data_IF_542107739270
#
_entry.id   IF_542107739270
#
_cell.length_a   1.000
_cell.length_b   1.000
_cell.length_c   1.000
_cell.angle_alpha   90.00
_cell.angle_beta   90.00
_cell.angle_gamma   90.00
#
_symmetry.space_group_name_H-M   'P 1'
#
loop_
_entity.id
_entity.type
_entity.pdbx_description
1 polymer ?
#
# COMPACT_ATOMS: atom_id res chain seq x y z
N UNK A 1 -2.46 11.64 34.19
CA UNK A 1 -3.50 10.68 33.36
C UNK A 1 -5.03 11.24 32.97
N UNK A 2 -5.01 12.62 32.83
CA UNK A 2 -6.91 12.96 32.54
C UNK A 2 -6.66 13.56 31.34
N UNK A 3 -5.58 13.65 30.32
CA UNK A 3 -5.59 14.27 28.95
C UNK A 3 -5.71 13.64 27.78
N UNK A 4 -5.77 12.61 28.21
CA UNK A 4 -6.11 11.26 27.40
C UNK A 4 -6.92 11.09 26.59
N UNK A 5 -7.92 11.30 27.93
CA UNK A 5 -9.60 10.75 27.66
C UNK A 5 -10.13 11.47 27.04
N UNK A 6 -10.21 13.28 27.09
CA UNK A 6 -10.97 14.20 26.05
C UNK A 6 -10.56 13.66 24.76
N UNK A 7 -9.86 13.59 24.31
CA UNK A 7 -9.34 13.36 22.82
C UNK A 7 -9.82 12.47 22.47
N UNK A 8 -10.57 11.39 22.99
CA UNK A 8 -10.68 10.08 22.50
C UNK A 8 -12.66 10.33 22.48
N UNK A 9 -12.63 11.50 23.22
CA UNK A 9 -14.19 11.54 23.03
C UNK A 9 -15.08 12.38 21.92
N UNK A 10 -13.58 13.09 21.31
CA UNK A 10 -14.43 13.94 20.46
C UNK A 10 -14.16 13.24 18.52
N UNK A 11 -13.64 12.22 18.22
CA UNK A 11 -13.50 11.78 17.26
C UNK A 11 -14.57 10.91 17.04
N UNK A 12 -15.70 10.27 18.14
CA UNK A 12 -16.42 9.87 17.99
C UNK A 12 -17.98 10.46 17.61
N UNK A 13 -17.84 11.99 17.66
CA UNK A 13 -18.68 12.95 17.72
C UNK A 13 -18.50 13.62 16.43
N UNK A 14 -17.44 13.35 15.13
CA UNK A 14 -17.50 14.19 14.14
C UNK A 14 -17.65 13.26 13.32
N UNK A 15 -17.95 11.70 13.19
CA UNK A 15 -18.67 11.25 12.31
C UNK A 15 -20.41 11.61 11.67
N UNK A 16 -20.65 12.28 12.43
CA UNK A 16 -22.06 12.22 12.74
C UNK A 16 -23.05 13.28 11.76
N UNK A 17 -21.85 14.52 12.34
CA UNK A 17 -21.78 16.04 11.79
C UNK A 17 -21.79 16.39 10.17
N UNK A 18 -21.46 15.56 9.52
CA UNK A 18 -20.62 16.00 8.02
C UNK A 18 -21.49 16.54 7.25
N UNK A 19 -22.50 16.50 7.50
CA UNK A 19 -23.54 17.36 6.39
C UNK A 19 -24.39 17.81 6.51
N UNK A 20 -24.25 18.33 8.19
CA UNK A 20 -25.15 18.72 9.06
C UNK A 20 -25.95 20.39 8.66
N UNK A 21 -24.65 21.35 7.83
CA UNK A 21 -24.38 22.32 7.24
C UNK A 21 -24.46 22.81 5.81
N UNK A 22 -24.19 21.72 5.15
CA UNK A 22 -23.92 21.48 3.60
C UNK A 22 -25.32 21.88 3.23
N UNK A 23 -25.16 22.70 2.23
CA UNK A 23 -25.96 22.50 0.71
C UNK A 23 -26.06 21.61 0.53
N UNK A 24 -27.66 20.42 0.90
CA UNK A 24 -27.75 19.68 -0.31
C UNK A 24 -27.80 19.51 -1.65
N UNK A 25 -27.14 18.44 -2.44
CA UNK A 25 -27.31 19.04 -3.86
C UNK A 25 -27.95 17.22 -4.48
N UNK A 26 -28.83 16.37 -4.44
CA UNK A 26 -29.27 15.17 -5.25
C UNK A 26 -28.96 14.96 -6.54
N UNK A 27 -27.96 13.93 -6.99
CA UNK A 27 -27.71 13.66 -7.99
C UNK A 27 -29.26 13.49 -8.81
N UNK A 28 -30.20 12.80 -8.66
CA UNK A 28 -31.39 12.80 -9.28
C UNK A 28 -31.68 14.62 -9.52
N UNK A 29 -32.06 15.50 -8.76
CA UNK A 29 -32.10 16.58 -9.25
C UNK A 29 -30.99 17.64 -10.43
N UNK A 30 -29.96 16.91 -10.74
CA UNK A 30 -28.93 17.29 -11.59
C UNK A 30 -29.06 16.74 -12.85
N UNK A 31 -30.12 15.98 -13.06
CA UNK A 31 -30.48 14.64 -14.72
C UNK A 31 -29.27 13.39 -13.87
N UNK A 32 -28.52 13.16 -13.14
CA UNK A 32 -27.74 12.17 -13.26
C UNK A 32 -28.34 11.00 -12.60
N UNK A 33 -28.72 9.86 -13.98
CA UNK A 33 -29.48 8.78 -14.40
C UNK A 33 -28.60 7.50 -13.48
N UNK A 34 -29.20 6.77 -12.52
CA UNK A 34 -28.78 6.01 -11.83
C UNK A 34 -29.38 4.35 -12.79
N UNK A 35 -29.38 4.23 -13.79
CA UNK A 35 -29.59 2.81 -14.38
C UNK A 35 -28.57 2.14 -14.74
N UNK A 36 -27.44 2.54 -14.46
CA UNK A 36 -26.28 1.51 -15.06
C UNK A 36 -25.73 1.35 -16.07
N UNK A 37 -26.51 2.10 -16.96
CA UNK A 37 -26.39 2.28 -18.96
C UNK A 37 -25.70 3.63 -19.13
N UNK A 38 -26.77 4.51 -18.44
CA UNK A 38 -26.52 5.90 -19.10
C UNK A 38 -24.89 6.31 -18.96
N UNK A 39 -24.00 7.15 -19.72
CA UNK A 39 -22.84 7.62 -19.29
C UNK A 39 -23.34 8.99 -18.57
N UNK A 40 -23.16 9.17 -17.01
CA UNK A 40 -23.63 10.54 -16.35
C UNK A 40 -22.30 11.58 -16.21
N UNK A 41 -21.21 11.47 -16.72
CA UNK A 41 -19.84 12.11 -17.06
C UNK A 41 -19.92 13.13 -16.61
N UNK A 42 -20.32 13.87 -17.85
CA UNK A 42 -20.95 15.32 -17.76
C UNK A 42 -21.60 15.80 -16.91
N UNK A 43 -22.78 14.90 -16.52
CA UNK A 43 -23.84 15.63 -15.54
C UNK A 43 -23.07 15.73 -14.30
N UNK A 44 -22.52 14.51 -13.83
CA UNK A 44 -21.27 14.27 -12.60
C UNK A 44 -20.62 15.59 -12.45
N UNK A 45 -20.19 15.91 -13.35
CA UNK A 45 -19.15 16.97 -13.74
C UNK A 45 -19.81 18.21 -13.37
N UNK A 46 -20.68 18.62 -13.75
CA UNK A 46 -21.70 19.47 -13.88
C UNK A 46 -22.01 19.89 -12.40
N UNK A 47 -22.35 18.73 -11.96
CA UNK A 47 -23.41 18.42 -10.73
C UNK A 47 -22.09 18.93 -9.54
N UNK A 48 -20.53 18.85 -9.73
CA UNK A 48 -19.28 18.75 -8.85
C UNK A 48 -19.03 20.36 -8.76
N UNK A 49 -19.35 20.56 -10.49
CA UNK A 49 -18.64 22.01 -10.58
C UNK A 49 -20.48 23.36 -9.80
N UNK A 50 -21.20 23.10 -9.80
CA UNK A 50 -22.34 23.55 -9.56
C UNK A 50 -22.28 23.86 -7.35
N UNK A 51 -21.70 22.20 -6.68
CA UNK A 51 -21.15 22.50 -5.61
C UNK A 51 -20.39 23.33 -5.04
N UNK A 52 -18.90 22.96 -6.36
CA UNK A 52 -17.98 23.77 -5.67
C UNK A 52 -18.62 25.71 -5.79
N UNK A 53 -19.40 25.90 -6.43
CA UNK A 53 -19.55 27.17 -6.41
C UNK A 53 -20.34 27.57 -5.36
N UNK A 54 -20.68 26.91 -4.77
CA UNK A 54 -21.83 27.67 -3.50
C UNK A 54 -20.63 28.24 -2.61
N UNK A 55 -20.95 28.94 -2.15
CA UNK A 55 -20.60 29.78 -0.65
C UNK A 55 -19.69 29.20 -0.07
N UNK A 56 -20.01 27.86 0.56
CA UNK A 56 -19.29 27.51 1.54
C UNK A 56 -18.96 25.73 0.79
N UNK A 57 -19.20 25.50 -0.59
CA UNK A 57 -19.14 24.21 -0.81
C UNK A 57 -20.63 23.70 -1.12
N UNK A 58 -21.04 22.15 -1.02
CA UNK A 58 -22.28 21.50 -1.12
C UNK A 58 -21.49 20.28 -1.24
N UNK A 59 -22.36 19.06 -0.58
CA UNK A 59 -23.01 18.12 -0.54
C UNK A 59 -23.17 17.68 -1.77
N UNK A 60 -22.80 16.54 -2.51
CA UNK A 60 -23.66 15.92 -3.73
C UNK A 60 -24.06 14.55 -3.54
N UNK A 61 -25.19 14.48 -3.27
CA UNK A 61 -26.00 12.83 -2.62
C UNK A 61 -26.33 11.94 -3.76
N UNK A 62 -25.80 10.70 -3.85
CA UNK A 62 -26.23 9.86 -4.95
C UNK A 62 -27.03 8.94 -3.79
N UNK A 63 -28.17 8.80 -4.48
CA UNK A 63 -29.16 7.87 -3.86
C UNK A 63 -28.70 6.23 -4.28
N UNK A 64 -29.75 5.37 -3.79
CA UNK A 64 -29.56 4.60 -4.37
C UNK A 64 -29.66 3.88 -5.93
N UNK A 65 -29.16 3.49 -6.56
CA UNK A 65 -28.75 3.45 -8.18
C UNK A 65 -27.48 3.02 -8.44
N UNK A 66 -27.16 2.64 -9.60
CA UNK A 66 -25.85 2.74 -10.84
C UNK A 66 -25.40 3.91 -11.41
N UNK A 67 -24.39 4.12 -11.26
CA UNK A 67 -24.68 5.34 -12.17
C UNK A 67 -23.01 5.40 -12.67
N UNK A 68 -22.97 4.87 -13.87
CA UNK A 68 -22.25 4.81 -14.98
C UNK A 68 -21.34 6.18 -14.96
N UNK A 69 -20.00 6.39 -15.33
CA UNK A 69 -19.19 7.29 -15.52
C UNK A 69 -18.03 6.90 -15.88
N UNK A 70 -17.08 8.03 -16.65
CA UNK A 70 -15.64 8.12 -17.04
C UNK A 70 -15.45 8.85 -15.68
N UNK A 71 -14.40 9.28 -16.08
CA UNK A 71 -13.21 10.43 -15.36
C UNK A 71 -14.05 11.11 -14.55
N UNK A 72 -14.55 11.70 -13.38
CA UNK A 72 -14.85 12.93 -12.84
C UNK A 72 -13.91 13.30 -11.83
N UNK A 73 -13.40 14.97 -11.58
CA UNK A 73 -12.85 15.73 -11.02
C UNK A 73 -13.60 16.39 -10.32
N UNK A 74 -12.95 16.20 -8.62
CA UNK A 74 -13.77 16.88 -7.50
C UNK A 74 -12.55 18.06 -7.64
N UNK A 75 -13.52 18.91 -6.66
CA UNK A 75 -12.86 20.27 -6.51
C UNK A 75 -13.09 20.64 -4.72
N UNK A 76 -12.19 21.70 -4.63
CA UNK A 76 -12.23 22.30 -3.19
C UNK A 76 -13.70 22.83 -2.81
N UNK A 77 -14.14 22.05 -1.10
CA UNK A 77 -14.81 22.05 -0.67
C UNK A 77 -16.30 21.16 -1.14
N UNK A 78 -16.28 20.10 -1.77
CA UNK A 78 -17.05 19.65 -2.33
C UNK A 78 -17.13 18.05 -1.42
N UNK A 79 -18.29 17.71 -1.16
CA UNK A 79 -18.33 16.44 -0.53
C UNK A 79 -19.35 15.38 -1.27
N UNK A 80 -18.69 14.53 -1.71
CA UNK A 80 -19.19 13.46 -2.23
C UNK A 80 -19.47 12.28 -1.33
N UNK A 81 -20.88 12.14 -1.65
CA UNK A 81 -21.80 11.21 -0.56
C UNK A 81 -22.50 10.09 -1.27
N UNK A 82 -22.45 8.80 -0.96
CA UNK A 82 -22.79 7.73 -1.67
C UNK A 82 -23.51 6.98 -0.81
N UNK A 83 -25.32 7.05 -0.69
CA UNK A 83 -25.86 6.38 0.26
C UNK A 83 -26.08 4.58 0.28
N UNK A 84 -26.28 4.25 0.76
CA UNK A 84 -26.44 2.47 0.86
C UNK A 84 -27.27 1.88 -0.29
N UNK A 85 -26.65 1.40 -1.41
CA UNK A 85 -26.64 1.17 -2.82
C UNK A 85 -26.74 1.69 -3.66
N UNK A 86 -26.08 3.05 -3.46
CA UNK A 86 -25.43 3.61 -4.64
C UNK A 86 -24.02 3.44 -4.77
N UNK A 87 -24.14 3.12 -6.05
CA UNK A 87 -22.98 2.69 -7.04
C UNK A 87 -22.33 3.66 -8.24
N UNK A 88 -21.13 4.51 -7.85
CA UNK A 88 -20.43 5.03 -8.59
C UNK A 88 -19.78 3.79 -9.64
N UNK A 89 -20.03 3.51 -11.13
CA UNK A 89 -19.64 2.58 -11.86
C UNK A 89 -18.39 2.86 -12.86
N UNK A 90 -17.78 2.27 -13.00
CA UNK A 90 -16.51 3.31 -14.06
C UNK A 90 -17.14 2.28 -15.29
N UNK A 91 -16.54 3.69 -16.54
CA UNK A 91 -16.70 2.95 -17.81
C UNK A 91 -15.77 1.92 -17.89
N UNK A 92 -16.06 0.78 -18.85
CA UNK A 92 -15.27 0.17 -19.24
C UNK A 92 -14.51 0.37 -20.62
N UNK A 93 -14.85 1.83 -21.45
CA UNK A 93 -14.56 1.62 -22.40
C UNK A 93 -13.08 3.49 -21.89
N UNK A 94 -11.76 2.65 -22.11
CA UNK A 94 -10.51 3.43 -21.69
C UNK A 94 -10.93 4.77 -22.59
N UNK A 95 -11.23 5.28 -23.55
CA UNK A 95 -11.75 6.95 -23.79
C UNK A 95 -12.24 7.47 -22.92
N UNK A 96 -13.13 7.12 -21.74
CA UNK A 96 -13.98 7.84 -21.03
C UNK A 96 -12.81 8.13 -19.80
N UNK A 97 -11.54 7.58 -19.66
CA UNK A 97 -10.77 7.88 -18.67
C UNK A 97 -9.44 9.45 -19.78
N UNK A 98 -9.42 10.43 -18.35
CA UNK A 98 -8.29 11.45 -18.49
C UNK A 98 -7.66 11.53 -17.77
N UNK A 99 -6.29 12.14 -17.44
CA UNK A 99 -5.05 12.52 -16.64
C UNK A 99 -5.29 14.27 -16.69
N UNK A 100 -5.66 15.49 -15.51
CA UNK A 100 -5.11 16.54 -15.44
C UNK A 100 -3.81 16.86 -15.70
N UNK A 101 -2.99 15.90 -14.80
CA UNK A 101 -1.27 16.25 -14.22
C UNK A 101 -1.20 15.29 -13.85
N UNK A 102 0.18 14.85 -14.83
CA UNK A 102 0.83 13.76 -14.12
C UNK A 102 2.04 14.25 -13.32
N UNK A 103 2.59 13.32 -12.26
CA UNK A 103 3.56 13.54 -11.82
C UNK A 103 4.77 13.69 -12.22
N UNK A 104 5.75 14.53 -11.96
CA UNK A 104 7.01 14.28 -12.93
C UNK A 104 8.03 12.64 -12.23
N UNK A 105 8.38 12.21 -12.83
CA UNK A 105 9.42 10.63 -12.18
C UNK A 105 8.48 9.45 -12.00
N UNK A 106 6.67 9.80 -11.63
CA UNK A 106 6.08 8.91 -11.27
C UNK A 106 5.77 7.42 -12.35
N UNK A 107 6.12 6.17 -11.92
CA UNK A 107 6.03 5.39 -12.85
C UNK A 107 4.83 4.80 -13.00
N UNK A 108 3.69 5.12 -12.83
CA UNK A 108 2.23 4.60 -12.15
C UNK A 108 1.39 5.53 -13.15
N UNK A 109 0.29 4.99 -13.18
CA UNK A 109 -1.02 5.94 -14.05
C UNK A 109 -1.33 7.34 -13.56
N UNK A 110 -1.33 8.25 -14.23
CA UNK A 110 -2.05 9.45 -13.95
C UNK A 110 -3.79 9.48 -14.40
N UNK A 111 -4.30 8.44 -15.13
CA UNK A 111 -5.61 8.66 -15.01
C UNK A 111 -6.53 8.08 -13.31
N UNK A 112 -7.83 8.38 -13.17
CA UNK A 112 -8.17 7.66 -12.52
C UNK A 112 -9.92 7.97 -12.84
N UNK A 113 -10.88 6.98 -11.92
CA UNK A 113 -12.05 7.09 -12.15
C UNK A 113 -12.21 8.15 -11.31
N UNK A 114 -11.94 8.61 -9.88
CA UNK A 114 -11.83 9.88 -9.43
C UNK A 114 -10.79 10.38 -9.50
N UNK A 115 -10.55 11.99 -9.81
CA UNK A 115 -9.74 12.46 -9.50
C UNK A 115 -10.07 13.96 -8.61
N UNK A 116 -8.87 14.32 -8.03
CA UNK A 116 -8.56 15.75 -7.73
C UNK A 116 -7.19 16.32 -7.65
N UNK A 117 -7.08 17.53 -7.71
CA UNK A 117 -5.83 18.41 -7.68
C UNK A 117 -6.14 19.54 -7.25
N UNK A 118 -4.88 20.07 -6.52
CA UNK A 118 -4.70 21.53 -5.82
C UNK A 118 -5.89 21.94 -4.99
N UNK A 119 -6.65 21.25 -4.39
CA UNK A 119 -8.02 21.24 -3.88
C UNK A 119 -8.10 21.02 -2.43
N UNK A 120 -8.66 21.34 -1.73
CA UNK A 120 -8.61 21.50 -0.06
C UNK A 120 -10.72 21.24 0.33
N UNK A 121 -10.50 20.72 2.00
CA UNK A 121 -12.00 20.17 1.92
C UNK A 121 -12.65 19.36 1.02
N UNK A 122 -11.87 18.44 1.00
CA UNK A 122 -12.56 17.47 -0.01
C UNK A 122 -12.99 15.98 1.07
N UNK A 123 -14.19 15.74 0.62
CA UNK A 123 -14.97 14.69 1.35
C UNK A 123 -15.70 13.32 0.19
N UNK A 124 -15.51 12.53 0.52
CA UNK A 124 -15.84 11.04 -0.12
C UNK A 124 -16.71 10.47 0.81
N UNK A 125 -17.66 10.26 0.89
CA UNK A 125 -18.40 9.79 2.28
C UNK A 125 -19.64 8.93 1.87
N UNK A 126 -19.55 7.87 2.64
CA UNK A 126 -20.69 7.28 3.07
C UNK A 126 -21.08 5.77 3.31
N UNK A 127 -21.93 4.93 2.61
CA UNK A 127 -22.26 3.60 2.54
C UNK A 127 -22.17 2.86 1.48
N UNK A 128 -22.05 3.63 0.34
CA UNK A 128 -22.47 3.20 -1.18
C UNK A 128 -20.76 2.71 -1.96
N UNK A 129 -20.97 2.55 -2.77
CA UNK A 129 -19.57 1.34 -3.89
C UNK A 129 -19.01 2.51 -4.55
N UNK A 130 -17.37 2.34 -4.67
CA UNK A 130 -16.89 2.98 -6.34
C UNK A 130 -16.44 1.37 -6.62
N UNK A 131 -17.24 1.44 -7.65
CA UNK A 131 -16.63 0.27 -8.69
C UNK A 131 -16.09 0.85 -10.13
N UNK A 132 -14.53 0.19 -10.41
CA UNK A 132 -13.70 0.60 -11.17
C UNK A 132 -14.49 -0.12 -12.45
N UNK A 133 -14.41 -1.69 -12.36
CA UNK A 133 -14.66 -1.95 -13.86
C UNK A 133 -13.56 -2.94 -13.97
N UNK A 134 -12.34 -2.55 -13.35
CA UNK A 134 -10.83 -3.23 -13.59
C UNK A 134 -10.68 -4.01 -14.43
N UNK A 135 -11.29 -5.17 -14.39
CA UNK A 135 -10.94 -6.27 -15.39
C UNK A 135 -11.40 -6.51 -16.83
N UNK A 136 -12.40 -5.93 -16.61
CA UNK A 136 -13.24 -5.55 -18.14
C UNK A 136 -12.38 -4.70 -18.58
N UNK A 137 -12.10 -2.96 -18.17
CA UNK A 137 -11.82 -2.62 -18.59
C UNK A 137 -9.68 -2.31 -19.06
N UNK A 138 -9.40 -3.45 -18.32
CA UNK A 138 -7.88 -3.44 -18.19
C UNK A 138 -7.57 -4.65 -19.75
N UNK A 139 -8.89 -5.55 -19.80
CA UNK A 139 -8.70 -6.10 -20.83
C UNK A 139 -9.17 -5.77 -22.08
N UNK A 140 -9.92 -4.64 -21.95
CA UNK A 140 -10.18 -3.89 -23.52
C UNK A 140 -8.81 -3.02 -23.83
N UNK A 141 -8.13 -2.25 -22.81
CA UNK A 141 -6.61 -1.52 -23.03
C UNK A 141 -5.73 -2.32 -23.95
N UNK A 142 -5.86 -3.95 -23.23
CA UNK A 142 -4.82 -5.25 -23.63
C UNK A 142 -5.25 -5.45 -24.92
N UNK A 143 -6.55 -5.36 -25.29
CA UNK A 143 -7.12 -5.72 -27.05
C UNK A 143 -7.02 -4.29 -27.63
N UNK A 144 -7.15 -3.32 -27.54
CA UNK A 144 -6.71 -2.18 -28.18
C UNK A 144 -4.74 -2.32 -28.46
N UNK A 145 -4.47 -2.74 -27.71
CA UNK A 145 -3.03 -2.43 -27.83
C UNK A 145 -2.53 -3.95 -28.89
N UNK A 146 -2.88 -4.96 -29.09
CA UNK A 146 -2.74 -5.66 -29.65
C UNK A 146 -3.46 -5.41 -30.98
N UNK A 147 -4.01 -5.06 -31.56
CA UNK A 147 -5.30 -4.79 -32.42
C UNK A 147 -4.50 -2.97 -33.13
N UNK A 148 -3.40 -2.97 -32.11
CA UNK A 148 -2.64 -1.43 -33.18
C UNK A 148 -3.49 -0.26 -33.34
N UNK A 149 -4.65 -0.08 -32.45
CA UNK A 149 -5.47 1.06 -31.81
C UNK A 149 -5.29 1.61 -31.32
N UNK A 150 -4.61 1.24 -29.85
CA UNK A 150 -3.91 2.48 -28.45
C UNK A 150 -2.71 1.43 -27.91
N UNK A 151 -1.40 1.07 -29.32
CA UNK A 151 -0.36 0.89 -28.62
C UNK A 151 0.29 1.57 -27.30
N UNK A 152 0.60 0.71 -26.18
CA UNK A 152 1.10 0.74 -25.04
C UNK A 152 2.95 0.42 -25.79
N UNK A 153 3.67 1.46 -25.73
CA UNK A 153 4.72 1.42 -25.81
C UNK A 153 6.08 0.38 -24.53
N UNK A 154 5.35 0.59 -23.49
CA UNK A 154 5.93 -0.31 -22.55
C UNK A 154 5.31 -1.36 -21.99
N UNK A 155 4.46 -1.73 -22.76
CA UNK A 155 3.68 -3.53 -22.64
C UNK A 155 4.98 -4.01 -22.17
N UNK A 156 4.65 -5.41 -21.43
CA UNK A 156 5.13 -5.60 -20.26
C UNK A 156 4.79 -7.33 -21.84
N UNK A 157 5.99 -7.98 -22.52
CA UNK A 157 5.75 -8.79 -22.86
C UNK A 157 5.81 -10.10 -22.07
N UNK A 158 6.52 -10.08 -21.06
CA UNK A 158 6.96 -10.99 -20.29
C UNK A 158 6.01 -11.84 -19.43
N UNK A 159 4.94 -10.42 -19.08
CA UNK A 159 3.95 -11.24 -18.32
C UNK A 159 2.67 -10.59 -18.95
N UNK A 160 2.44 -10.36 -20.35
CA UNK A 160 1.96 -10.40 -21.48
C UNK A 160 0.49 -9.16 -21.02
N UNK A 161 0.96 -8.15 -20.38
CA UNK A 161 0.16 -6.78 -19.92
C UNK A 161 0.17 -5.73 -20.56
N UNK A 162 -0.96 -4.68 -20.40
CA UNK A 162 -0.36 -3.70 -20.63
C UNK A 162 0.28 -2.84 -19.50
N UNK A 163 1.11 -1.87 -19.82
CA UNK A 163 1.78 -1.35 -18.57
C UNK A 163 0.48 -0.26 -17.89
N UNK A 164 0.81 -0.57 -16.34
CA UNK A 164 0.08 0.40 -15.40
C UNK A 164 -0.39 1.53 -15.64
N UNK A 165 0.41 2.54 -16.44
CA UNK A 165 0.66 3.70 -16.82
C UNK A 165 -1.21 4.03 -17.85
N UNK A 166 -1.41 2.99 -18.72
CA UNK A 166 -2.40 2.93 -19.51
C UNK A 166 -3.73 2.46 -18.77
N UNK A 167 -3.58 2.05 -17.50
CA UNK A 167 -4.90 1.54 -16.66
C UNK A 167 -5.05 2.41 -15.40
N UNK A 168 -6.74 3.44 -15.68
CA UNK A 168 -6.84 3.96 -14.35
C UNK A 168 -6.92 3.46 -12.98
N UNK A 169 -6.26 4.39 -12.11
CA UNK A 169 -6.74 4.14 -10.70
C UNK A 169 -8.32 3.97 -10.46
N UNK A 170 -8.69 3.58 -9.43
CA UNK A 170 -9.67 4.07 -8.72
C UNK A 170 -9.89 5.19 -8.27
N UNK A 171 -9.03 5.93 -7.32
CA UNK A 171 -9.36 7.18 -6.75
C UNK A 171 -7.43 7.50 -7.30
N UNK A 172 -7.34 8.53 -7.21
CA UNK A 172 -5.76 9.84 -7.73
C UNK A 172 -6.17 11.11 -7.12
N UNK A 173 -5.81 11.71 -5.79
CA UNK A 173 -6.13 12.85 -5.12
C UNK A 173 -4.20 13.41 -5.25
N UNK A 174 -4.11 14.76 -5.89
CA UNK A 174 -2.73 15.07 -5.95
C UNK A 174 -2.86 16.84 -5.50
N UNK A 175 -1.75 17.00 -4.72
CA UNK A 175 -1.54 18.07 -4.26
C UNK A 175 -2.49 18.80 -3.51
N UNK A 176 -3.33 17.89 -2.63
CA UNK A 176 -4.57 18.05 -1.77
C UNK A 176 -4.55 18.35 -0.41
N UNK A 177 -5.39 19.09 0.33
CA UNK A 177 -5.50 19.26 1.93
C UNK A 177 -6.93 18.95 2.55
N UNK A 178 -6.97 18.10 3.23
CA UNK A 178 -7.46 17.95 4.18
C UNK A 178 -8.74 17.01 3.37
N UNK A 179 -8.37 16.11 3.55
CA UNK A 179 -9.21 15.25 2.41
C UNK A 179 -9.66 14.07 3.58
N UNK A 180 -11.31 13.73 3.41
CA UNK A 180 -11.59 12.58 4.07
C UNK A 180 -12.17 11.11 3.04
N UNK A 181 -12.08 10.25 2.90
CA UNK A 181 -12.88 9.03 2.45
C UNK A 181 -13.01 7.91 3.50
N UNK A 182 -14.80 8.08 3.78
CA UNK A 182 -14.76 7.36 4.38
C UNK A 182 -16.15 6.45 4.53
N UNK A 183 -16.35 5.33 5.57
CA UNK A 183 -17.26 4.56 5.13
C UNK A 183 -17.74 3.53 3.79
N UNK A 184 -16.91 3.79 2.66
CA UNK A 184 -17.28 3.37 1.40
C UNK A 184 -16.60 1.71 0.98
N UNK A 185 -17.23 1.11 0.48
CA UNK A 185 -17.15 -0.01 -0.70
C UNK A 185 -16.00 0.56 -1.68
N UNK A 186 -15.03 0.20 -1.73
CA UNK A 186 -14.14 0.72 -2.97
C UNK A 186 -13.57 -0.71 -3.83
N UNK A 187 -13.79 -0.85 -5.00
CA UNK A 187 -13.14 -2.27 -5.73
C UNK A 187 -12.88 -2.42 -7.01
N UNK A 188 -12.05 -3.31 -7.75
CA UNK A 188 -12.05 -3.36 -8.84
C UNK A 188 -11.13 -2.20 -9.77
N UNK A 189 -10.30 -1.98 -9.41
CA UNK A 189 -9.70 -1.01 -10.10
C UNK A 189 -9.08 -1.60 -11.55
N UNK A 190 -8.43 -0.44 -12.34
CA UNK A 190 -7.76 -1.10 -13.22
C UNK A 190 -6.14 -1.00 -13.01
N UNK A 191 -5.56 -0.51 -12.31
CA UNK A 191 -4.46 -0.22 -11.57
C UNK A 191 -4.33 -0.14 -10.22
N UNK A 192 -3.64 0.87 -9.25
CA UNK A 192 -3.57 0.87 -8.06
C UNK A 192 -5.18 1.45 -7.66
N UNK A 193 -5.55 1.30 -6.54
CA UNK A 193 -6.77 1.44 -5.46
C UNK A 193 -6.84 3.00 -5.74
N UNK A 194 -6.39 2.91 -4.57
CA UNK A 194 -6.61 4.79 -3.57
C UNK A 194 -5.49 4.91 -3.69
N UNK A 195 -4.72 6.19 -4.33
CA UNK A 195 -3.65 6.70 -4.81
C UNK A 195 -4.18 8.15 -4.23
N UNK A 196 -3.06 8.79 -3.00
CA UNK A 196 -2.88 10.35 -2.77
C UNK A 196 -1.86 10.62 -2.80
N UNK A 197 -1.66 11.63 -3.82
CA UNK A 197 0.19 12.05 -3.51
C UNK A 197 0.18 13.57 -2.80
N UNK A 198 1.11 14.08 -2.47
CA UNK A 198 1.63 15.52 -1.96
C UNK A 198 0.41 15.32 -0.76
N UNK A 199 -0.34 15.12 -0.32
CA UNK A 199 -1.43 15.34 0.29
C UNK A 199 -1.04 15.94 1.76
N UNK A 200 -1.91 16.69 2.41
CA UNK A 200 -1.89 17.16 3.95
C UNK A 200 -3.72 17.07 4.50
N UNK A 201 -3.28 16.48 5.68
CA UNK A 201 -3.88 16.02 6.33
C UNK A 201 -5.32 15.26 6.19
N UNK A 202 -5.01 13.74 5.66
CA UNK A 202 -5.23 12.87 5.19
C UNK A 202 -6.00 12.13 5.89
N UNK A 203 -7.16 11.26 5.59
CA UNK A 203 -7.70 10.77 6.95
C UNK A 203 -8.51 9.63 5.76
N UNK A 204 -8.09 8.27 5.67
CA UNK A 204 -8.87 7.27 5.40
C UNK A 204 -9.58 6.10 6.34
N UNK A 205 -10.63 5.80 6.30
CA UNK A 205 -11.31 5.42 7.72
C UNK A 205 -12.70 4.78 6.99
N UNK A 206 -12.61 3.37 7.95
CA UNK A 206 -14.13 2.50 7.89
C UNK A 206 -13.82 1.85 6.32
N UNK A 207 -12.99 1.85 5.98
CA UNK A 207 -12.96 1.54 4.00
C UNK A 207 -12.73 -0.21 4.33
N UNK A 208 -14.18 -0.72 3.13
CA UNK A 208 -13.43 -1.86 2.58
C UNK A 208 -13.34 -1.68 1.39
N UNK A 209 -12.15 -2.31 1.31
CA UNK A 209 -10.95 -2.20 -0.48
C UNK A 209 -10.92 -3.62 -0.50
N UNK A 210 -11.40 -4.05 -1.80
CA UNK A 210 -11.55 -4.99 -2.56
C UNK A 210 -10.92 -4.95 -3.50
N UNK A 211 -9.54 -5.26 -4.14
CA UNK A 211 -9.20 -4.61 -5.12
C UNK A 211 -8.48 -5.83 -6.19
N UNK A 212 -8.87 -6.47 -6.82
CA UNK A 212 -8.17 -8.03 -7.51
C UNK A 212 -8.74 -8.11 -8.38
N UNK A 213 -8.48 -6.98 -9.12
CA UNK A 213 -9.60 -7.46 -10.65
C UNK A 213 -8.48 -7.58 -11.32
N UNK A 214 -7.05 -7.33 -11.39
CA UNK A 214 -6.06 -7.38 -12.33
C UNK A 214 -4.58 -7.14 -11.66
N UNK A 215 -3.53 -6.83 -12.54
CA UNK A 215 -2.70 -6.46 -12.03
C UNK A 215 -2.08 -4.89 -11.31
N UNK A 216 -1.08 -4.85 -10.75
CA UNK A 216 -0.57 -3.89 -9.86
C UNK A 216 -2.19 -3.36 -9.08
N UNK A 217 -2.77 -4.15 -8.61
CA UNK A 217 -3.99 -3.69 -8.25
C UNK A 217 -3.92 -3.69 -6.27
N UNK A 218 -2.70 -2.47 -6.21
CA UNK A 218 -2.36 -1.80 -5.02
C UNK A 218 -3.86 -1.60 -3.93
N UNK A 219 -4.17 -1.57 -3.00
CA UNK A 219 -5.26 -1.42 -1.89
C UNK A 219 -4.69 0.15 -1.89
N UNK A 220 -3.85 0.95 -0.88
CA UNK A 220 -3.94 2.14 -0.56
C UNK A 220 -2.66 2.54 -1.02
N UNK A 221 -2.02 3.43 -1.63
CA UNK A 221 -0.69 4.28 -1.54
C UNK A 221 -0.79 5.73 -1.17
N UNK A 222 0.18 5.84 -0.21
CA UNK A 222 0.42 7.05 0.02
C UNK A 222 1.80 8.03 -0.57
N UNK A 223 2.38 9.15 -0.88
CA UNK A 223 3.17 9.35 -1.51
C UNK A 223 3.44 10.74 -1.18
N UNK A 224 4.60 11.06 -0.39
CA UNK A 224 5.15 12.67 0.12
C UNK A 224 4.12 13.14 0.47
N UNK A 225 3.01 12.70 1.31
CA UNK A 225 2.07 13.52 2.15
C UNK A 225 2.12 13.52 3.47
N UNK A 226 1.38 14.40 4.34
CA UNK A 226 1.93 14.50 5.76
C UNK A 226 0.37 14.45 6.11
N UNK A 227 0.61 13.66 7.60
CA UNK A 227 -0.59 14.00 8.96
C UNK A 227 -1.30 13.42 8.04
N UNK A 228 -1.55 11.91 7.65
CA UNK A 228 -2.23 10.73 7.43
C UNK A 228 -2.41 10.04 8.42
N UNK A 229 -3.94 9.60 8.48
CA UNK A 229 -4.34 8.62 9.62
C UNK A 229 -5.02 7.74 8.34
N UNK A 230 -5.03 6.56 9.05
CA UNK A 230 -5.26 4.60 7.71
C UNK A 230 -6.30 4.14 9.11
N UNK A 231 -7.18 4.17 9.03
CA UNK A 231 -7.90 3.41 10.36
C UNK A 231 -9.27 2.43 10.15
N UNK A 232 -9.48 1.36 10.63
CA UNK A 232 -10.60 0.69 10.36
C UNK A 232 -10.87 -0.03 9.08
N UNK A 233 -9.71 -0.13 8.73
CA UNK A 233 -9.93 -0.74 7.09
C UNK A 233 -9.70 -2.25 6.54
N UNK A 234 -10.67 -2.70 6.09
CA UNK A 234 -10.79 -4.20 5.31
C UNK A 234 -10.08 -3.64 3.61
N UNK A 235 -8.72 -4.43 4.23
CA UNK A 235 -8.30 -4.40 2.91
C UNK A 235 -7.69 -6.08 1.87
N UNK A 236 -8.47 -5.86 1.25
CA UNK A 236 -8.42 -7.57 0.11
C UNK A 236 -7.21 -6.86 -1.39
N UNK A 237 -6.33 -6.89 -1.51
CA UNK A 237 -5.36 -6.48 -2.55
C UNK A 237 -4.89 -7.55 -3.11
N UNK A 238 -4.27 -7.51 -4.70
CA UNK A 238 -4.06 -8.67 -5.27
C UNK A 238 -2.21 -7.90 -5.42
N UNK A 239 -1.62 -6.70 -5.14
CA UNK A 239 -0.58 -6.43 -4.82
C UNK A 239 -0.56 -5.34 -3.40
N UNK A 240 0.23 -4.69 -3.11
CA UNK A 240 0.58 -3.97 -2.19
C UNK A 240 -0.62 -3.82 -1.07
N UNK A 241 -1.07 -4.06 -0.04
CA UNK A 241 -2.29 -3.62 0.38
C UNK A 241 -2.28 -2.05 1.16
N UNK A 242 -1.36 -1.68 1.55
CA UNK A 242 -0.67 -0.33 2.14
C UNK A 242 0.34 -0.14 1.91
N UNK A 243 0.71 0.78 1.06
CA UNK A 243 2.15 1.07 0.20
C UNK A 243 2.23 2.21 0.59
N UNK A 244 3.62 3.04 1.32
CA UNK A 244 3.68 4.28 1.41
C UNK A 244 5.18 4.33 0.47
N UNK A 245 4.97 5.26 -0.36
CA UNK A 245 5.96 5.60 -1.69
C UNK A 245 6.34 7.28 -1.39
N UNK A 246 7.72 7.38 -2.05
CA UNK A 246 8.07 8.81 -1.98
C UNK A 246 9.35 8.71 -3.19
N UNK A 247 8.67 9.30 -4.51
CA UNK A 247 8.89 9.97 -5.78
C UNK A 247 9.89 11.51 -5.63
N UNK A 248 9.44 12.31 -4.61
CA UNK A 248 10.21 13.34 -4.63
C UNK A 248 11.71 13.58 -4.19
N UNK A 249 12.89 13.44 -4.34
CA UNK A 249 14.20 14.33 -3.68
C UNK A 249 13.56 15.38 -2.69
N UNK A 250 13.80 14.91 -1.14
CA UNK A 250 13.32 16.24 -0.28
C UNK A 250 11.74 15.82 -0.16
N UNK A 251 10.89 15.32 -0.86
CA UNK A 251 9.78 14.82 0.15
C UNK A 251 9.82 14.12 0.45
N UNK A 252 8.73 13.57 1.43
CA UNK A 252 8.86 13.03 2.53
C UNK A 252 6.94 11.99 3.10
N UNK A 253 6.96 11.01 3.11
CA UNK A 253 5.61 11.21 4.52
C UNK A 253 5.82 11.06 5.55
N UNK A 254 5.30 11.92 6.59
CA UNK A 254 5.31 12.44 7.72
C UNK A 254 4.32 12.57 8.51
N UNK A 255 4.38 11.89 9.93
CA UNK A 255 3.37 12.07 10.76
C UNK A 255 2.34 11.26 10.21
N UNK A 256 2.85 9.48 9.58
CA UNK A 256 1.66 9.04 9.60
C UNK A 256 1.40 7.78 10.58
N UNK A 257 -0.14 7.57 10.56
CA UNK A 257 -0.71 6.80 11.83
C UNK A 257 -1.31 5.59 10.86
N UNK A 258 -1.19 4.22 11.39
CA UNK A 258 -1.79 2.97 10.43
C UNK A 258 -2.40 2.26 11.43
N UNK A 259 -3.98 2.03 11.60
CA UNK A 259 -4.51 1.06 12.78
C UNK A 259 -5.40 1.01 12.79
N UNK A 260 -5.39 -0.46 13.52
CA UNK A 260 -6.78 -1.44 13.73
C UNK A 260 -7.25 -2.01 11.97
N UNK A 261 -6.65 -2.33 11.25
CA UNK A 261 -6.64 -2.33 10.04
C UNK A 261 -6.82 -4.46 9.84
N UNK A 262 -7.72 -5.06 8.74
CA UNK A 262 -7.87 -5.99 8.60
C UNK A 262 -7.23 -6.35 6.70
N UNK A 263 -5.90 -7.23 6.71
CA UNK A 263 -5.44 -6.78 5.50
C UNK A 263 -5.24 -8.58 5.12
N UNK A 264 -5.23 -8.49 4.00
CA UNK A 264 -5.21 -10.00 2.69
C UNK A 264 -4.06 -9.02 1.52
N UNK A 265 -3.00 -9.63 1.03
CA UNK A 265 -2.83 -9.48 -0.26
C UNK A 265 -1.59 -10.25 -0.82
N UNK A 266 -2.00 -10.29 -2.63
CA UNK A 266 -0.85 -10.93 -2.86
C UNK A 266 0.08 -10.60 -3.03
N UNK A 267 0.72 -9.45 -2.47
CA UNK A 267 2.40 -9.08 -2.22
C UNK A 267 2.23 -8.42 -0.45
N UNK A 268 2.45 -7.53 -0.25
CA UNK A 268 3.15 -7.07 0.99
C UNK A 268 1.72 -6.42 1.80
N UNK A 269 1.53 -6.90 2.71
CA UNK A 269 0.25 -5.87 3.64
C UNK A 269 0.96 -4.87 3.87
N UNK A 270 2.20 -4.76 4.86
CA UNK A 270 2.45 -3.20 4.96
C UNK A 270 4.00 -3.15 4.22
N UNK A 271 3.71 -2.07 2.97
CA UNK A 271 5.28 -1.32 2.28
C UNK A 271 5.75 -0.28 2.56
N UNK A 272 7.01 -0.15 2.29
CA UNK A 272 7.51 1.32 2.98
C UNK A 272 8.15 1.06 1.17
N UNK A 273 8.18 1.77 0.06
CA UNK A 273 8.86 2.00 -1.10
C UNK A 273 8.16 1.49 -2.24
N UNK A 274 8.30 0.71 -3.45
CA UNK A 274 9.85 0.68 -3.67
C UNK A 274 10.44 1.44 -3.83
N UNK A 275 9.45 2.94 -4.87
CA UNK A 275 9.99 4.61 -4.54
C UNK A 275 10.23 5.19 -3.11
N UNK A 276 11.58 4.93 -3.03
CA UNK A 276 12.15 5.92 -1.16
C UNK A 276 12.98 7.08 -1.97
N UNK A 277 12.66 8.23 -2.78
CA UNK A 277 13.68 9.12 -3.04
C UNK A 277 13.51 10.25 -2.14
N UNK A 278 12.81 10.30 -1.70
CA UNK A 278 12.67 11.27 -0.19
C UNK A 278 12.54 10.67 0.85
N UNK A 279 11.83 9.58 1.20
CA UNK A 279 11.32 8.90 2.50
C UNK A 279 10.89 8.98 3.27
N UNK A 280 10.30 8.05 4.74
CA UNK A 280 9.39 8.26 5.17
C UNK A 280 10.23 8.68 6.88
N UNK A 281 9.36 9.32 7.71
CA UNK A 281 9.79 9.33 9.04
C UNK A 281 8.30 9.58 9.42
N UNK A 282 8.60 9.18 11.63
CA UNK A 282 7.42 9.33 12.31
C UNK A 282 6.57 8.23 11.91
N UNK A 283 6.52 7.29 11.70
CA UNK A 283 5.31 6.23 10.94
C UNK A 283 4.74 5.21 12.02
N UNK A 284 3.62 5.40 12.64
CA UNK A 284 3.09 4.19 13.59
C UNK A 284 2.02 3.34 13.03
N UNK A 285 2.24 1.95 13.45
CA UNK A 285 1.51 1.15 12.54
C UNK A 285 1.26 0.43 13.80
N UNK A 286 -0.16 -0.18 14.01
CA UNK A 286 -0.22 -0.52 15.64
C UNK A 286 -1.40 -1.59 15.12
N UNK A 287 -1.71 -2.61 15.71
CA UNK A 287 -3.24 -3.42 15.68
C UNK A 287 -3.48 -3.44 14.17
N UNK A 288 -2.66 -4.24 13.51
CA UNK A 288 -2.73 -4.72 11.91
C UNK A 288 -2.76 -6.41 12.65
N UNK A 289 -4.01 -7.04 11.77
CA UNK A 289 -4.28 -8.36 11.41
C UNK A 289 -3.90 -8.91 10.19
N UNK A 290 -3.70 -9.10 9.67
CA UNK A 290 -2.45 -10.15 8.20
C UNK A 290 -2.93 -11.20 8.05
N UNK A 291 -3.58 -11.77 6.85
CA UNK A 291 -3.96 -12.86 6.83
C UNK A 291 -3.28 -13.55 5.29
N UNK A 292 -3.30 -14.81 4.74
CA UNK A 292 -3.44 -15.03 3.54
C UNK A 292 -2.40 -14.09 2.53
N UNK A 293 -1.32 -13.61 3.43
CA UNK A 293 -0.50 -12.75 2.23
C UNK A 293 0.89 -13.10 1.69
N UNK A 294 1.11 -13.13 0.41
CA UNK A 294 2.18 -13.51 -0.42
C UNK A 294 3.20 -13.64 -0.21
N UNK A 295 3.70 -11.86 0.44
CA UNK A 295 5.44 -11.00 0.46
C UNK A 295 5.20 -11.21 2.39
N UNK A 296 5.60 -9.80 2.28
CA UNK A 296 5.96 -9.66 3.73
C UNK A 296 4.89 -9.25 4.55
N UNK A 297 4.86 -9.10 5.94
CA UNK A 297 3.98 -8.40 6.81
C UNK A 297 4.05 -6.67 6.76
N UNK A 298 5.35 -6.65 6.76
CA UNK A 298 5.89 -5.74 6.70
C UNK A 298 7.13 -5.59 6.17
N UNK A 299 7.19 -4.61 5.36
CA UNK A 299 8.82 -4.07 4.40
C UNK A 299 8.97 -3.15 4.43
N UNK A 300 10.31 -2.33 4.70
CA UNK A 300 11.03 -1.35 5.18
C UNK A 300 11.80 -1.13 4.08
N UNK A 301 11.90 -0.25 3.22
CA UNK A 301 12.49 -0.51 2.13
C UNK A 301 12.94 0.96 1.76
N UNK A 302 14.64 1.06 1.73
CA UNK A 302 15.20 2.74 1.11
C UNK A 302 16.42 2.00 -0.27
N UNK A 303 16.01 2.41 -1.04
CA UNK A 303 16.94 1.89 -2.44
C UNK A 303 16.84 3.45 -3.24
N UNK A 304 16.41 4.29 -3.20
CA UNK A 304 16.02 5.32 -4.55
C UNK A 304 17.09 6.75 -3.79
N UNK A 305 17.71 6.55 -2.42
CA UNK A 305 18.38 8.13 -1.83
C UNK A 305 17.84 8.18 -0.68
N UNK A 306 16.44 8.01 -0.43
CA UNK A 306 15.62 8.55 1.29
C UNK A 306 16.04 8.13 1.71
N UNK A 307 15.41 8.63 2.80
CA UNK A 307 15.66 8.64 4.73
C UNK A 307 14.78 7.89 5.50
N UNK A 308 14.87 7.05 5.63
CA UNK A 308 13.31 6.27 6.86
C UNK A 308 14.18 6.32 8.33
N UNK A 309 13.19 6.99 9.02
CA UNK A 309 13.54 7.30 10.43
C UNK A 309 12.14 7.34 11.19
N UNK A 310 12.07 7.09 12.31
CA UNK A 310 11.35 6.41 13.56
C UNK A 310 10.16 6.29 12.92
N UNK A 311 10.15 4.69 12.40
CA UNK A 311 9.56 3.76 12.27
C UNK A 311 9.24 2.87 13.51
N UNK A 312 7.74 2.50 14.26
CA UNK A 312 7.33 2.08 15.22
C UNK A 312 5.88 1.15 14.39
N UNK A 313 6.06 -0.30 14.37
CA UNK A 313 5.11 -1.26 14.49
C UNK A 313 5.15 -1.92 14.92
N UNK A 314 4.05 -2.21 15.98
CA UNK A 314 3.02 -2.69 17.10
C UNK A 314 1.76 -3.54 17.03
N UNK A 315 1.68 -4.71 17.82
CA UNK A 315 0.49 -4.97 18.14
C UNK A 315 0.14 -5.65 16.54
N UNK A 316 1.28 -6.63 16.01
CA UNK A 316 0.85 -7.16 14.94
C UNK A 316 0.29 -9.04 15.14
N UNK A 317 -0.76 -9.21 14.57
CA UNK A 317 -0.99 -10.68 13.99
C UNK A 317 -1.21 -11.39 12.52
N UNK A 318 -0.47 -12.16 12.41
CA UNK A 318 -0.36 -12.41 11.22
C UNK A 318 -0.42 -14.08 11.02
N UNK A 319 -1.54 -14.26 10.49
CA UNK A 319 -1.44 -15.93 9.68
C UNK A 319 -1.27 -16.32 8.54
N UNK A 320 -0.89 -17.46 7.92
CA UNK A 320 -0.71 -17.88 7.10
C UNK A 320 -0.17 -16.59 5.64
N UNK A 321 1.06 -16.41 6.43
CA UNK A 321 2.47 -14.67 5.65
C UNK A 321 3.31 -15.58 5.67
N UNK A 322 3.58 -15.43 4.43
CA UNK A 322 5.36 -15.86 4.44
C UNK A 322 6.27 -15.04 4.85
N UNK A 323 6.57 -14.00 4.61
CA UNK A 323 7.90 -12.94 5.14
C UNK A 323 7.03 -12.33 6.35
N UNK A 324 7.80 -12.45 7.40
CA UNK A 324 7.63 -11.59 8.94
C UNK A 324 8.44 -10.18 8.64
N UNK A 325 9.42 -9.96 8.95
CA UNK A 325 10.02 -8.56 8.21
C UNK A 325 10.89 -8.59 7.37
N UNK A 326 10.70 -7.79 6.38
CA UNK A 326 11.61 -7.41 5.67
C UNK A 326 12.77 -5.84 5.73
N UNK A 327 13.60 -5.41 6.06
CA UNK A 327 14.41 -4.13 6.00
C UNK A 327 15.50 -3.88 5.43
N UNK A 328 15.29 -3.23 4.04
CA UNK A 328 16.46 -3.05 3.36
C UNK A 328 16.87 -1.73 2.99
N UNK A 329 18.05 -1.57 3.49
CA UNK A 329 18.42 -0.36 2.49
C UNK A 329 19.96 -0.91 1.33
N UNK A 330 19.11 0.14 0.34
CA UNK A 330 19.88 -0.67 -0.86
C UNK A 330 20.12 0.86 -1.42
N UNK A 331 21.11 0.46 -3.16
CA UNK A 331 21.21 1.75 -3.53
C UNK A 331 20.46 1.68 -5.24
N UNK A 332 19.65 1.80 -5.49
CA UNK A 332 19.24 1.87 -6.71
C UNK A 332 19.13 2.83 -7.67
N UNK A 333 19.04 4.03 -7.03
CA UNK A 333 18.55 5.30 -7.74
C UNK A 333 18.85 6.20 -6.74
N UNK A 334 19.27 7.63 -7.28
CA UNK A 334 19.47 8.77 -6.17
C UNK A 334 21.39 9.02 -6.07
N UNK A 335 21.61 10.26 -5.95
CA UNK A 335 23.16 10.60 -5.97
C UNK A 335 24.17 9.87 -4.41
N UNK A 336 23.24 9.15 -3.93
CA UNK A 336 24.00 8.77 -2.98
C UNK A 336 22.83 7.72 -1.74
N UNK A 337 23.84 6.70 -1.35
CA UNK A 337 22.42 5.54 -0.43
C UNK A 337 21.39 6.90 0.41
N UNK A 338 20.66 6.42 0.79
CA UNK A 338 19.63 6.62 1.91
C UNK A 338 20.09 6.29 3.01
N UNK A 339 19.45 6.21 4.41
CA UNK A 339 19.59 5.83 5.62
C UNK A 339 17.86 4.97 5.86
N UNK A 340 18.18 4.24 6.91
CA UNK A 340 17.20 3.54 7.55
C UNK A 340 17.40 3.50 8.95
N UNK A 341 17.10 4.41 9.37
CA UNK A 341 17.41 4.50 11.38
C UNK A 341 16.11 4.30 12.75
N UNK A 342 16.09 3.47 13.28
CA UNK A 342 15.33 4.40 14.72
C UNK A 342 14.26 3.38 14.14
N UNK A 343 14.20 1.82 13.93
CA UNK A 343 13.01 1.21 13.44
C UNK A 343 12.78 0.33 14.58
N UNK A 344 11.27 0.27 15.62
CA UNK A 344 11.12 -0.48 16.48
C UNK A 344 9.92 -1.75 16.16
N UNK A 345 9.83 -2.95 16.18
CA UNK A 345 8.85 -3.72 15.64
C UNK A 345 8.26 -4.71 16.88
N UNK A 346 7.53 -4.58 17.29
CA UNK A 346 7.23 -4.82 18.72
C UNK A 346 5.97 -5.69 19.21
N UNK A 347 6.10 -6.70 19.94
CA UNK A 347 4.35 -7.52 19.89
C UNK A 347 3.53 -7.60 18.70
N UNK A 348 4.74 -8.79 17.41
CA UNK A 348 3.94 -9.57 16.80
C UNK A 348 4.20 -10.42 17.13
N UNK A 349 3.30 -11.38 16.00
CA UNK A 349 3.12 -12.78 16.48
C UNK A 349 2.86 -13.13 14.54
N UNK A 350 3.93 -14.55 13.81
CA UNK A 350 3.15 -14.62 12.63
C UNK A 350 3.64 -16.40 12.38
N UNK A 351 2.17 -16.52 12.13
CA UNK A 351 2.92 -18.27 11.65
C UNK A 351 3.09 -18.26 9.98
N UNK A 352 4.00 -18.76 9.60
CA UNK A 352 4.53 -18.75 8.02
C UNK A 352 3.72 -20.50 7.69
N UNK A 353 3.12 -20.35 6.70
CA UNK A 353 3.01 -21.68 6.21
C UNK A 353 4.11 -22.04 5.27
N UNK A 354 3.52 -23.63 5.30
CA UNK A 354 4.53 -24.28 4.41
C UNK A 354 4.38 -24.02 3.22
N UNK A 355 3.06 -23.81 2.83
CA UNK A 355 3.10 -24.08 1.34
C UNK A 355 2.29 -22.30 1.27
N UNK A 356 2.29 -21.99 -0.35
CA UNK A 356 1.94 -20.61 -0.77
C UNK A 356 0.61 -19.98 -0.25
N UNK A 357 1.03 -19.27 0.24
CA UNK A 357 -1.11 -18.07 0.83
C UNK A 357 -1.74 -17.57 0.27
N UNK A 358 -1.45 -17.42 -1.03
CA UNK A 358 -2.35 -16.86 -2.02
C UNK A 358 -2.80 -17.67 -3.25
N UNK A 359 -3.14 -18.64 -2.86
CA UNK A 359 -3.14 -19.63 -4.17
C UNK A 359 -3.89 -19.80 -5.13
N UNK A 360 -5.00 -18.57 -4.62
CA UNK A 360 -6.19 -18.55 -5.31
C UNK A 360 -6.58 -17.24 -6.18
N UNK A 361 -4.84 -16.37 -6.01
CA UNK A 361 -5.12 -15.28 -6.94
C UNK A 361 -4.33 -15.56 -8.49
N UNK A 362 -4.72 -15.61 -9.35
CA UNK A 362 -4.18 -15.98 -10.45
C UNK A 362 -3.57 -15.26 -11.69
N UNK A 363 -4.06 -14.01 -11.26
CA UNK A 363 -3.34 -12.82 -12.11
C UNK A 363 -2.19 -12.12 -11.28
N UNK A 364 -1.35 -12.78 -10.36
CA UNK A 364 -0.44 -12.25 -10.04
C UNK A 364 0.90 -12.13 -11.10
N UNK A 365 2.33 -11.31 -10.62
CA UNK A 365 3.61 -11.40 -10.70
C UNK A 365 3.99 -12.62 -10.70
N UNK A 366 4.75 -13.19 -11.68
CA UNK A 366 5.82 -14.77 -11.79
C UNK A 366 5.90 -14.95 -10.32
N UNK A 367 5.39 -16.40 -10.08
CA UNK A 367 5.38 -17.03 -8.49
C UNK A 367 6.89 -17.00 -8.24
N UNK A 368 7.60 -17.10 -7.13
CA UNK A 368 8.38 -17.85 -6.77
C UNK A 368 9.10 -19.28 -7.36
N UNK A 369 9.89 -19.65 -7.33
CA UNK A 369 9.81 -21.29 -7.68
C UNK A 369 10.01 -22.02 -6.62
N UNK A 370 9.97 -21.36 -5.48
CA UNK A 370 10.00 -22.56 -4.27
C UNK A 370 8.68 -22.65 -3.96
N UNK A 371 8.37 -24.09 -3.96
CA UNK A 371 7.02 -25.04 -3.37
C UNK A 371 6.90 -24.72 -1.70
N UNK A 372 7.47 -24.12 -1.11
CA UNK A 372 8.09 -23.40 0.31
C UNK A 372 8.81 -22.26 0.64
N UNK A 373 8.31 -21.91 1.47
CA UNK A 373 9.26 -20.66 2.08
C UNK A 373 10.67 -20.95 3.18
N UNK A 374 11.19 -20.94 2.29
CA UNK A 374 13.13 -21.41 2.86
C UNK A 374 13.68 -20.04 3.53
N UNK A 375 12.59 -18.51 3.41
CA UNK A 375 13.55 -17.65 3.47
C UNK A 375 13.03 -16.78 4.61
N UNK A 376 14.42 -16.10 5.62
CA UNK A 376 14.09 -15.87 6.99
C UNK A 376 13.30 -14.29 6.97
N UNK A 377 13.31 -13.61 8.17
CA UNK A 377 13.14 -12.42 8.17
C UNK A 377 14.62 -11.77 7.68
N UNK A 378 14.93 -10.75 7.65
CA UNK A 378 16.14 -9.76 7.37
C UNK A 378 16.18 -8.56 7.77
N UNK A 379 17.54 -7.71 7.83
CA UNK A 379 17.52 -6.76 8.41
C UNK A 379 18.92 -6.38 7.34
N UNK A 380 19.02 -5.26 6.63
CA UNK A 380 20.21 -5.88 5.54
C UNK A 380 20.44 -4.21 5.15
N UNK A 381 21.69 -3.84 5.54
CA UNK A 381 22.39 -2.72 4.85
C UNK A 381 22.85 -2.96 3.44
N UNK A 382 23.96 -1.61 3.15
CA UNK A 382 25.17 -2.81 1.81
C UNK A 382 26.14 -2.10 2.62
N UNK A 383 27.54 -2.61 1.74
CA UNK A 383 28.48 -1.84 2.01
C UNK A 383 28.66 -0.53 2.28
N UNK A 384 29.69 -0.05 4.07
CA UNK A 384 29.88 0.69 3.92
C UNK A 384 28.74 2.05 4.61
N UNK A 385 27.09 1.54 4.29
CA UNK A 385 26.11 1.95 4.54
C UNK A 385 25.16 1.24 5.49
N UNK A 386 25.14 1.05 6.78
CA UNK A 386 24.19 0.54 7.48
C UNK A 386 22.84 0.75 7.94
N UNK A 387 22.21 -0.25 7.89
CA UNK A 387 20.58 -0.10 8.95
C UNK A 387 20.94 0.28 10.22
N UNK A 388 20.62 1.40 11.24
CA UNK A 388 21.03 1.95 12.11
C UNK A 388 20.07 1.49 13.24
N UNK A 389 20.13 1.55 14.90
CA UNK A 389 19.44 1.35 15.74
C UNK A 389 18.32 0.88 15.68
N UNK A 390 18.17 -1.09 15.08
CA UNK A 390 16.59 -1.84 15.02
C UNK A 390 16.26 -2.34 16.57
N UNK A 391 15.55 -2.47 16.45
CA UNK A 391 14.76 -3.63 17.93
C UNK A 391 13.48 -3.85 17.70
N UNK A 392 13.83 -5.23 17.68
CA UNK A 392 12.96 -6.59 17.87
C UNK A 392 12.47 -7.09 19.12
N UNK A 393 11.43 -6.50 19.70
CA UNK A 393 10.59 -6.84 20.77
C UNK A 393 9.36 -7.76 21.14
N UNK A 394 9.38 -8.78 21.76
CA UNK A 394 8.21 -9.63 21.80
C UNK A 394 7.69 -10.32 20.53
N UNK A 395 8.75 -10.76 19.89
CA UNK A 395 8.57 -11.34 18.38
C UNK A 395 7.91 -12.84 18.22
N UNK A 396 6.98 -12.87 18.16
CA UNK A 396 6.87 -14.61 17.88
C UNK A 396 6.53 -15.44 16.48
N UNK A 397 7.58 -15.72 15.89
CA UNK A 397 7.37 -16.78 14.42
C UNK A 397 7.67 -18.07 14.61
N UNK A 398 6.26 -18.95 13.61
CA UNK A 398 6.30 -19.81 13.63
C UNK A 398 6.88 -20.34 12.02
N UNK A 399 8.17 -20.26 12.01
CA UNK A 399 8.38 -20.92 10.87
C UNK A 399 8.33 -22.40 9.80
N UNK A 400 8.31 -22.44 8.70
CA UNK A 400 8.10 -23.84 8.54
C UNK A 400 9.17 -25.02 8.37
N UNK A 401 10.39 -24.47 8.61
CA UNK A 401 11.55 -25.21 8.16
C UNK A 401 11.77 -26.13 7.22
N UNK A 402 12.28 -27.41 7.27
CA UNK A 402 12.55 -28.16 6.10
C UNK A 402 13.52 -27.92 5.07
N UNK A 403 14.07 -26.77 5.48
CA UNK A 403 15.60 -26.25 4.71
C UNK A 403 16.66 -27.63 4.43
N UNK A 404 16.66 -28.12 3.32
CA UNK A 404 17.95 -29.09 3.17
C UNK A 404 19.41 -29.16 3.91
N UNK A 405 19.94 -29.86 3.80
CA UNK A 405 21.27 -30.31 4.12
C UNK A 405 22.47 -28.64 3.50
N UNK A 406 21.69 -29.21 1.95
CA UNK A 406 22.52 -28.23 0.77
C UNK A 406 22.10 -26.84 1.48
N UNK A 407 20.68 -25.93 1.55
CA UNK A 407 20.53 -25.03 2.21
C UNK A 407 21.31 -24.21 3.24
N UNK A 408 21.69 -25.56 4.30
CA UNK A 408 22.39 -25.01 5.19
C UNK A 408 23.91 -24.86 5.23
N UNK A 409 24.39 -25.00 3.76
CA UNK A 409 25.79 -25.55 3.53
C UNK A 409 26.00 -24.31 2.41
N UNK A 410 25.45 -22.95 2.68
CA UNK A 410 26.45 -21.46 2.96
C UNK A 410 26.83 -21.42 4.10
N UNK A 411 28.20 -22.58 4.67
CA UNK A 411 28.93 -22.49 5.17
C UNK A 411 29.03 -21.11 6.12
N UNK A 412 29.40 -20.88 6.94
CA UNK A 412 29.37 -19.46 8.21
C UNK A 412 30.91 -18.94 7.41
N UNK A 413 31.66 -19.18 7.36
CA UNK A 413 32.80 -19.10 6.71
C UNK A 413 32.26 -18.36 4.92
N UNK A 414 31.52 -18.80 4.33
CA UNK A 414 30.90 -18.45 3.10
C UNK A 414 30.05 -17.29 2.95
N UNK A 415 29.80 -16.39 3.96
CA UNK A 415 28.39 -15.67 4.07
C UNK A 415 28.86 -14.55 3.16
N UNK A 416 29.93 -14.37 2.29
CA UNK A 416 30.12 -13.55 1.39
C UNK A 416 30.11 -14.42 0.14
N UNK A 417 29.40 -15.66 0.35
CA UNK A 417 28.41 -16.18 -0.82
C UNK A 417 27.09 -15.65 -1.38
N UNK A 418 26.57 -14.66 -0.44
CA UNK A 418 25.28 -14.10 -0.10
C UNK A 418 25.50 -12.57 -0.90
N UNK A 419 25.00 -12.62 -2.12
CA UNK A 419 25.07 -11.40 -2.89
C UNK A 419 24.74 -10.21 -2.51
N UNK A 420 25.10 -8.98 -2.58
CA UNK A 420 24.97 -7.64 -2.00
C UNK A 420 23.88 -7.39 -2.31
N UNK A 421 23.36 -7.55 -3.57
CA UNK A 421 21.77 -6.88 -4.16
C UNK A 421 21.55 -5.41 -4.66
N UNK A 422 22.90 -4.60 -4.47
CA UNK A 422 22.94 -3.18 -4.00
C UNK A 422 22.34 -2.20 -4.89
N UNK A 423 21.77 -2.25 -6.24
CA UNK A 423 21.03 -1.67 -7.03
C UNK A 423 19.66 -2.79 -7.38
N UNK A 424 19.25 -3.84 -6.85
CA UNK A 424 18.35 -5.06 -7.63
C UNK A 424 16.86 -4.07 -6.78
N UNK A 425 15.94 -4.39 -7.05
CA UNK A 425 14.84 -4.42 -6.88
C UNK A 425 14.50 -5.29 -5.71
N UNK A 426 14.22 -4.24 -4.47
CA UNK A 426 14.47 -4.84 -2.96
C UNK A 426 12.77 -6.11 -2.99
N UNK A 427 13.13 -6.93 -2.41
CA UNK A 427 11.90 -8.08 -2.39
C UNK A 427 13.08 -8.92 -1.61
N UNK A 428 11.64 -9.81 -0.41
CA UNK A 428 12.55 -10.71 0.72
C UNK A 428 12.98 -11.61 -0.04
N UNK A 429 12.72 -12.24 -1.07
CA UNK A 429 13.40 -13.13 -1.57
C UNK A 429 14.67 -12.71 -2.66
N UNK A 430 15.34 -11.64 -2.82
CA UNK A 430 16.51 -11.03 -3.44
C UNK A 430 17.58 -11.44 -3.36
N UNK A 431 17.77 -12.17 -2.05
CA UNK A 431 18.98 -13.04 -1.39
C UNK A 431 19.31 -13.82 -2.67
N UNK A 432 17.95 -14.66 -2.65
CA UNK A 432 17.73 -16.29 -2.71
C UNK A 432 17.86 -16.73 -1.59
N UNK A 433 18.99 -18.35 -1.04
CA UNK A 433 18.05 -18.88 -0.50
C UNK A 433 19.67 -18.46 0.88
N UNK A 434 19.06 -17.77 1.99
CA UNK A 434 19.82 -17.04 2.84
C UNK A 434 20.15 -18.55 4.30
N UNK A 435 21.62 -18.65 4.78
CA UNK A 435 21.93 -19.26 5.88
C UNK A 435 21.43 -19.51 7.19
N UNK A 436 20.55 -19.04 7.30
CA UNK A 436 19.38 -19.20 8.94
C UNK A 436 17.64 -19.22 8.69
N UNK A 437 16.85 -19.81 9.43
CA UNK A 437 16.15 -20.08 9.44
C UNK A 437 15.10 -18.88 9.69
N UNK A 438 15.27 -17.71 10.63
CA UNK A 438 14.96 -17.18 11.61
C UNK A 438 15.02 -15.75 11.27
N UNK A 439 16.27 -15.61 11.42
CA UNK A 439 16.62 -13.77 11.00
C UNK A 439 18.15 -13.56 10.38
N UNK A 440 18.34 -13.17 9.39
CA UNK A 440 19.52 -12.60 8.69
C UNK A 440 20.18 -11.06 8.96
N UNK A 441 20.88 -10.78 9.35
CA UNK A 441 21.36 -9.64 9.50
C UNK A 441 22.52 -9.32 8.43
N UNK A 442 22.80 -8.15 8.53
CA UNK A 442 24.04 -7.59 7.29
C UNK A 442 24.12 -6.12 7.21
N UNK A 443 25.42 -5.63 7.41
CA UNK A 443 25.53 -4.44 7.60
C UNK A 443 25.08 -3.26 8.61
N UNK A 444 24.43 -4.01 9.75
CA UNK A 444 23.71 -3.54 11.00
C UNK A 444 24.52 -3.23 12.16
N UNK A 445 23.95 -1.41 12.29
CA UNK A 445 24.85 -0.93 13.59
C UNK A 445 23.32 -1.02 14.41
N UNK A 446 23.76 -1.78 15.50
CA UNK A 446 22.76 -1.07 16.53
C UNK A 446 21.88 -2.11 16.66
N UNK A 447 21.97 -3.80 16.97
CA UNK A 447 20.47 -4.39 17.05
C UNK A 447 20.07 -4.67 18.09
N UNK A 448 19.01 -5.00 18.80
CA UNK A 448 18.31 -5.16 20.07
C UNK A 448 17.05 -5.95 19.40
N UNK A 449 17.50 -7.38 19.89
CA UNK A 449 16.67 -8.23 20.26
C UNK A 449 16.30 -8.87 21.88
N UNK A 450 14.77 -8.52 22.11
CA UNK A 450 14.05 -8.60 23.07
C UNK A 450 13.47 -8.98 23.38
N UNK A 451 13.10 -10.21 23.68
CA UNK A 451 12.21 -11.50 23.70
C UNK A 451 12.17 -12.03 22.67
N UNK A 452 13.14 -12.27 21.82
CA UNK A 452 12.87 -12.58 20.26
C UNK A 452 12.65 -14.16 19.97
N UNK A 453 11.54 -15.09 19.19
CA UNK A 453 11.70 -16.51 19.48
C UNK A 453 11.01 -16.77 17.85
N UNK A 454 11.72 -17.12 17.11
CA UNK A 454 11.57 -18.28 16.24
C UNK A 454 11.57 -19.56 16.36
N UNK A 455 10.24 -20.34 16.23
CA UNK A 455 9.59 -21.95 16.16
C UNK A 455 10.27 -22.34 15.18
N UNK A 456 10.63 -23.79 15.02
CA UNK A 456 10.21 -24.38 14.11
C UNK A 456 9.17 -25.48 13.51
N UNK A 457 8.38 -25.31 12.63
CA UNK A 457 7.41 -26.54 12.53
C UNK A 457 7.76 -27.72 12.20
N UNK A 458 8.87 -28.03 12.09
CA UNK A 458 9.82 -28.86 11.24
C UNK A 458 11.16 -28.78 11.22
N UNK A 459 11.89 -29.79 11.24
CA UNK A 459 13.09 -29.64 11.28
C UNK A 459 13.93 -28.89 10.26
N UNK A 460 15.15 -27.97 10.69
CA UNK A 460 15.88 -27.43 9.82
C UNK A 460 17.47 -27.69 10.23
N UNK A 461 18.24 -27.49 9.17
CA UNK A 461 19.37 -28.12 9.35
C UNK A 461 20.27 -26.47 9.47
N UNK A 462 19.31 -25.01 9.23
CA UNK A 462 20.04 -23.57 9.26
C UNK A 462 20.32 -23.44 11.07
N UNK A 463 21.14 -22.52 11.52
CA UNK A 463 20.87 -21.78 12.40
C UNK A 463 19.72 -20.84 12.83
N UNK A 464 19.26 -20.45 13.96
CA UNK A 464 18.30 -19.57 13.96
C UNK A 464 18.17 -17.97 13.40
N UNK A 465 20.03 -17.88 14.13
CA UNK A 465 20.38 -16.04 13.69
C UNK A 465 21.72 -16.14 12.36
N UNK A 466 21.52 -15.58 11.56
CA UNK A 466 22.89 -15.38 11.07
C UNK A 466 23.32 -13.98 10.86
N UNK A 467 24.56 -12.97 11.40
CA UNK A 467 24.79 -12.11 11.52
C UNK A 467 26.01 -11.71 10.88
N UNK A 468 25.96 -10.68 9.78
CA UNK A 468 27.44 -10.55 8.98
C UNK A 468 27.70 -9.31 9.02
N UNK A 469 28.97 -8.49 9.29
CA UNK A 469 29.11 -6.98 9.65
C UNK A 469 27.77 -6.17 10.17
N UNK A 470 27.57 -7.05 11.78
CA UNK A 470 26.65 -6.71 12.77
C UNK A 470 27.26 -6.00 14.08
N UNK A 471 27.02 -4.84 14.39
CA UNK A 471 27.86 -4.48 15.18
C UNK A 471 26.96 -3.80 16.30
N UNK A 472 27.01 -4.34 17.50
CA UNK A 472 26.14 -3.34 18.96
C UNK A 472 25.16 -4.58 19.27
N UNK A 473 25.08 -6.19 18.87
CA UNK A 473 24.12 -6.64 19.13
C UNK A 473 23.56 -6.86 20.69
N UNK A 474 22.42 -6.56 21.04
CA UNK A 474 21.84 -6.48 22.72
C UNK A 474 20.97 -7.71 22.05
N UNK A 475 21.32 -8.72 22.99
CA UNK A 475 20.03 -9.64 23.30
C UNK A 475 19.65 -9.82 24.53
N UNK A 476 18.19 -9.86 24.96
CA UNK A 476 17.74 -9.36 25.87
C UNK A 476 16.22 -10.63 26.26
N UNK A 477 16.63 -11.04 27.00
CA UNK A 477 15.60 -12.96 27.51
C UNK A 477 14.04 -11.84 27.90
#
# INVERSE_FOLDING_TARGET
>A
MRTIATAFLMLLSAVTGICKNDTIVSATDMNIVGDGKTLNTEAIQKAIDYCHAQKNGACLVFPEGVYKTGTIVLKSNVTLKLEKGAVISGSTDPYDYYALEAPKGWDSSALGLVLAYHSENIKIIGEGTIDGNGRELAHKVDSLHHIGERVDPAYDHGNKRPNERMRPKLLFISNCKDVLVDGLNMRSSAAWGLSFDTCENLTLTNLNINNRAFWNNDGIDVTDSKHVRIAHCNINSADDSICLKSYKVGGCNDDVEIYDCDIVSSASAIKFGTASWGGFKNVTIRKIRVRDTYRSVVAIESVDGGHIENILVEDIIAVNTWNPIFIRLGHRGGDAPGTVKNVTIRNMFVDVPFSRPDINYDMRGPAFDFFHNPIPSSVTGIPGHCVENVTLENIEVFCPGKASKGMAYVPLSRLDAVPEKIDDYPEFTMFGELPSYGLYGRHVRGLTLKNVNFRLKDSDFRPKFIFDDVEGIKEIE
#
